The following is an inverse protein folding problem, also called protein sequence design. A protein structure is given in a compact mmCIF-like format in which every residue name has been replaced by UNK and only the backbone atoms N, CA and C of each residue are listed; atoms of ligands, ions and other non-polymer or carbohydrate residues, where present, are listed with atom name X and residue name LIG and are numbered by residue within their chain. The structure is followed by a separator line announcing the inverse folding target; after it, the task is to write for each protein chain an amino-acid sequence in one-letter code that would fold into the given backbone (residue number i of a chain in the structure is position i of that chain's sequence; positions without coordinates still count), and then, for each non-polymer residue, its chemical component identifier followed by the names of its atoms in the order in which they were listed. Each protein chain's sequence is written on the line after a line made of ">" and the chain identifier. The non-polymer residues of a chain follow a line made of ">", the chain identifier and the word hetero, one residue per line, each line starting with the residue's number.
data_IF_699162689236
#
_entry.id   IF_699162689236
#
_cell.length_a   1.000
_cell.length_b   1.000
_cell.length_c   1.000
_cell.angle_alpha   90.00
_cell.angle_beta   90.00
_cell.angle_gamma   90.00
#
_symmetry.space_group_name_H-M   'P 1'
#
loop_
_entity.id
_entity.type
_entity.pdbx_description
1 polymer ?
#
# COMPACT_ATOMS: atom_id res chain seq x y z
N UNK A 1 -35.16 23.45 5.01
CA UNK A 1 -34.46 21.75 4.77
C UNK A 1 -33.76 21.78 3.99
N UNK A 2 -32.43 22.24 4.95
CA UNK A 2 -30.92 21.74 4.55
C UNK A 2 -30.50 20.26 4.59
N UNK A 3 -30.38 19.46 3.51
CA UNK A 3 -30.20 18.38 3.22
C UNK A 3 -28.71 18.90 3.65
N UNK A 4 -28.38 17.54 4.75
CA UNK A 4 -26.71 16.68 5.33
C UNK A 4 -26.27 15.88 4.18
N UNK A 5 -25.19 16.79 3.52
CA UNK A 5 -24.27 16.54 2.50
C UNK A 5 -23.35 16.20 3.92
N UNK A 6 -23.59 14.46 3.74
CA UNK A 6 -22.25 13.72 4.42
C UNK A 6 -21.16 13.85 3.70
N UNK A 7 -20.11 14.65 4.18
CA UNK A 7 -18.80 14.84 3.66
C UNK A 7 -17.94 13.49 3.98
N UNK A 8 -18.29 12.81 2.99
CA UNK A 8 -17.08 11.64 3.14
C UNK A 8 -15.78 12.00 2.67
N UNK A 9 -14.77 12.18 3.81
CA UNK A 9 -13.85 11.92 3.99
C UNK A 9 -13.05 10.51 2.97
N UNK A 10 -12.59 9.96 2.00
CA UNK A 10 -12.55 8.92 1.42
C UNK A 10 -10.46 8.90 2.04
N UNK A 11 -10.05 8.10 2.19
CA UNK A 11 -8.78 7.35 2.61
C UNK A 11 -8.92 6.06 1.67
N UNK A 12 -8.48 6.42 0.68
CA UNK A 12 -8.44 5.19 -0.26
C UNK A 12 -7.09 4.61 -0.37
N UNK A 13 -6.76 3.27 -0.17
CA UNK A 13 -5.48 2.79 -0.92
C UNK A 13 -4.19 3.31 0.49
N UNK A 14 -4.19 4.57 0.48
CA UNK A 14 -2.88 5.28 1.20
C UNK A 14 -2.88 5.06 2.58
N UNK A 15 -3.64 4.16 3.53
CA UNK A 15 -3.87 4.13 4.72
C UNK A 15 -3.34 2.81 5.37
N UNK A 16 -2.42 1.87 4.05
CA UNK A 16 -1.91 0.93 4.55
C UNK A 16 -0.37 1.22 4.70
N UNK A 17 -0.04 2.57 3.93
CA UNK A 17 1.02 2.77 4.61
C UNK A 17 1.18 3.61 6.29
N UNK A 18 0.10 3.85 6.81
CA UNK A 18 0.21 3.95 8.25
C UNK A 18 0.22 3.25 8.98
N UNK A 19 0.42 1.78 8.56
CA UNK A 19 0.64 0.81 9.81
C UNK A 19 1.86 0.92 10.25
N UNK A 20 2.93 -0.45 9.77
CA UNK A 20 4.05 -1.18 10.10
C UNK A 20 4.14 -1.98 8.99
N UNK A 21 5.61 -2.34 8.85
CA UNK A 21 6.04 -3.16 7.49
C UNK A 21 6.59 -4.41 8.43
N UNK A 22 7.23 -3.85 9.35
CA UNK A 22 8.26 -5.04 10.74
C UNK A 22 7.14 -5.77 11.24
N UNK A 23 6.77 -6.90 11.52
CA UNK A 23 6.40 -7.77 12.35
C UNK A 23 7.00 -7.43 13.54
N UNK A 24 5.84 -7.62 14.77
CA UNK A 24 5.90 -7.54 16.12
C UNK A 24 5.19 -8.85 16.97
N UNK A 25 5.15 -8.82 18.51
CA UNK A 25 4.72 -9.79 19.01
C UNK A 25 2.99 -10.39 18.60
N UNK A 26 2.26 -9.22 18.56
CA UNK A 26 0.67 -9.22 18.18
C UNK A 26 0.67 -8.33 16.66
N UNK A 27 1.51 -8.62 16.26
CA UNK A 27 1.48 -7.79 15.03
C UNK A 27 2.70 -8.43 13.52
N UNK A 28 1.74 -8.96 12.59
CA UNK A 28 2.18 -9.59 11.35
C UNK A 28 2.48 -8.36 10.01
N UNK A 29 3.56 -7.96 10.17
CA UNK A 29 3.77 -6.47 8.83
C UNK A 29 3.99 -7.44 7.59
N UNK A 30 4.80 -8.59 7.59
CA UNK A 30 5.62 -8.82 6.67
C UNK A 30 6.74 -8.80 6.18
N UNK A 31 7.72 -8.56 6.97
CA UNK A 31 9.02 -7.98 7.31
C UNK A 31 9.08 -8.38 8.66
N UNK A 32 10.63 -9.14 8.49
CA UNK A 32 11.56 -9.04 9.43
C UNK A 32 12.66 -7.96 9.65
N UNK A 33 13.30 -7.36 10.74
CA UNK A 33 14.38 -6.11 10.40
C UNK A 33 15.66 -6.86 9.37
N UNK A 34 15.69 -8.54 9.42
CA UNK A 34 16.93 -8.60 8.66
C UNK A 34 16.33 -8.58 7.20
N UNK A 35 15.01 -8.53 6.62
CA UNK A 35 14.86 -8.36 5.13
C UNK A 35 15.00 -6.89 5.02
N UNK A 36 15.03 -6.16 5.91
CA UNK A 36 14.82 -4.58 5.63
C UNK A 36 16.20 -4.45 5.49
N UNK A 37 17.15 -4.98 6.28
CA UNK A 37 18.90 -4.48 5.96
C UNK A 37 19.02 -5.01 4.39
N UNK A 38 18.63 -6.62 4.37
CA UNK A 38 18.64 -6.47 2.87
C UNK A 38 18.43 -5.72 1.82
N UNK A 39 17.22 -5.25 1.96
CA UNK A 39 16.82 -4.17 0.96
C UNK A 39 17.17 -3.38 0.99
N UNK A 40 17.76 -2.29 1.91
CA UNK A 40 18.61 -1.38 2.44
C UNK A 40 19.91 -1.42 1.67
N UNK A 41 20.60 -2.65 1.87
CA UNK A 41 22.15 -3.08 1.32
C UNK A 41 22.23 -2.90 -0.51
N UNK A 42 20.64 -3.39 -0.59
CA UNK A 42 20.49 -3.90 -1.89
C UNK A 42 20.37 -2.50 -2.81
N UNK A 43 19.35 -1.61 -1.86
CA UNK A 43 19.36 -0.33 -2.26
C UNK A 43 20.92 0.80 -2.39
N UNK A 44 21.27 0.47 -1.74
CA UNK A 44 22.82 0.91 -1.22
C UNK A 44 23.98 0.70 -2.49
N UNK A 45 23.72 -0.58 -2.68
CA UNK A 45 25.11 -1.13 -3.26
C UNK A 45 24.18 -0.99 -5.45
N UNK A 46 23.83 -1.21 -5.55
CA UNK A 46 23.41 -1.15 -6.92
C UNK A 46 21.54 -0.92 -7.24
N UNK A 47 21.20 0.54 -6.48
CA UNK A 47 20.27 0.99 -7.00
C UNK A 47 19.36 0.65 -7.97
N UNK A 48 19.71 0.79 -9.65
CA UNK A 48 19.25 0.30 -10.48
C UNK A 48 19.15 -1.31 -10.32
N UNK A 49 19.95 -1.99 -10.12
CA UNK A 49 20.15 -3.68 -10.22
C UNK A 49 18.45 -3.70 -9.26
N UNK A 50 18.48 -3.22 -8.16
CA UNK A 50 17.37 -3.56 -7.20
C UNK A 50 16.57 -2.70 -7.67
N UNK A 51 16.23 -1.66 -8.14
CA UNK A 51 15.09 -1.27 -8.56
C UNK A 51 14.56 -1.87 -9.96
N UNK A 52 15.20 -2.63 -10.89
CA UNK A 52 14.64 -3.27 -11.57
C UNK A 52 14.07 -4.55 -10.88
N UNK A 53 14.71 -5.37 -9.99
CA UNK A 53 14.29 -6.55 -9.33
C UNK A 53 12.56 -6.10 -8.44
N UNK A 54 12.96 -5.24 -8.21
CA UNK A 54 12.12 -4.69 -7.18
C UNK A 54 10.76 -4.18 -7.62
N UNK A 55 10.57 -3.87 -8.67
CA UNK A 55 9.20 -2.90 -9.56
C UNK A 55 8.39 -4.73 -10.31
N UNK A 56 8.39 -5.64 -10.64
CA UNK A 56 7.57 -6.78 -10.78
C UNK A 56 7.23 -7.45 -9.51
N UNK A 57 7.67 -7.12 -8.41
CA UNK A 57 7.28 -7.41 -6.79
C UNK A 57 6.10 -6.64 -6.77
N UNK A 58 6.58 -5.47 -6.71
CA UNK A 58 5.64 -4.46 -6.31
C UNK A 58 4.59 -4.26 -7.48
N UNK A 59 4.49 -4.48 -8.11
CA UNK A 59 3.40 -4.08 -9.39
C UNK A 59 2.49 -5.31 -9.63
N UNK A 60 3.22 -6.58 -8.95
CA UNK A 60 2.24 -8.10 -9.32
C UNK A 60 2.29 -8.48 -10.40
N UNK A 61 3.40 -7.92 -11.54
CA UNK A 61 2.71 -7.96 -12.90
C UNK A 61 4.27 -8.85 -13.67
N UNK A 62 4.23 -9.08 -14.86
CA UNK A 62 5.49 -9.41 -15.74
C UNK A 62 6.52 -8.28 -15.82
N UNK A 63 8.13 -8.59 -16.08
CA UNK A 63 8.59 -7.53 -16.10
C UNK A 63 8.37 -6.76 -17.37
N UNK A 64 7.85 -7.37 -18.56
CA UNK A 64 7.21 -6.63 -20.25
C UNK A 64 6.29 -5.95 -20.09
N UNK A 65 5.39 -5.99 -18.95
CA UNK A 65 3.72 -4.99 -18.84
C UNK A 65 4.21 -3.56 -18.64
N UNK A 66 3.21 -2.98 -19.30
CA UNK A 66 3.34 -1.40 -19.25
C UNK A 66 3.13 -1.08 -17.38
N UNK A 67 2.64 -1.90 -16.63
CA UNK A 67 2.99 -1.18 -15.30
C UNK A 67 4.11 -1.02 -15.05
N UNK A 68 4.71 -2.63 -14.93
CA UNK A 68 6.08 -2.52 -14.28
C UNK A 68 6.88 -1.63 -15.05
N UNK A 69 6.97 -1.47 -16.49
CA UNK A 69 7.64 -0.11 -16.93
C UNK A 69 7.62 1.21 -16.80
N UNK A 70 6.16 1.17 -16.33
CA UNK A 70 5.82 2.58 -16.49
C UNK A 70 6.22 2.74 -14.54
N UNK A 71 6.58 2.42 -13.67
CA UNK A 71 6.65 2.58 -12.68
C UNK A 71 8.07 1.89 -12.26
N UNK A 72 9.00 1.00 -12.92
CA UNK A 72 11.02 0.83 -12.99
C UNK A 72 10.86 2.53 -13.85
N UNK A 73 10.33 3.14 -14.73
CA UNK A 73 10.66 4.17 -15.39
C UNK A 73 10.48 5.77 -14.24
N UNK A 74 9.59 5.00 -13.45
CA UNK A 74 9.45 6.01 -12.23
C UNK A 74 10.22 6.06 -10.93
N UNK A 75 10.82 5.01 -10.63
CA UNK A 75 11.86 4.46 -9.85
C UNK A 75 13.51 5.33 -10.56
N UNK A 76 13.29 4.68 -12.20
CA UNK A 76 14.99 5.44 -12.61
C UNK A 76 14.81 7.00 -12.62
N UNK A 77 13.91 7.37 -12.47
CA UNK A 77 13.69 9.11 -12.85
C UNK A 77 14.03 9.57 -11.27
N UNK A 78 14.00 9.13 -9.85
CA UNK A 78 14.50 9.24 -8.17
C UNK A 78 15.63 9.43 -8.58
N UNK A 79 16.71 10.26 -7.88
CA UNK A 79 17.74 10.31 -7.10
C UNK A 79 17.93 9.24 -5.85
N UNK A 80 18.92 8.18 -6.46
CA UNK A 80 19.01 6.82 -5.40
C UNK A 80 19.19 7.29 -3.98
N UNK A 81 19.54 8.41 -3.18
CA UNK A 81 19.75 8.69 -1.99
C UNK A 81 18.43 9.28 -1.28
N UNK A 82 17.66 9.95 -2.63
CA UNK A 82 16.34 10.23 -2.00
C UNK A 82 15.27 9.18 -1.33
N UNK A 83 15.51 8.27 -2.93
CA UNK A 83 14.99 6.84 -2.87
C UNK A 83 15.02 6.11 -1.41
N UNK A 84 16.20 6.31 -1.00
CA UNK A 84 16.81 5.22 0.14
C UNK A 84 16.71 6.30 1.45
N UNK A 85 16.18 7.47 1.25
CA UNK A 85 16.53 8.15 2.65
C UNK A 85 14.31 7.79 2.99
N UNK A 86 13.57 8.23 1.76
CA UNK A 86 12.30 8.16 1.59
C UNK A 86 11.57 6.77 1.97
N UNK A 87 12.82 5.08 1.43
CA UNK A 87 12.65 4.03 1.34
C UNK A 87 12.75 3.62 3.17
N UNK A 88 13.45 3.70 3.78
CA UNK A 88 13.57 3.86 5.13
C UNK A 88 12.51 4.41 5.77
N UNK A 89 12.43 5.94 6.13
CA UNK A 89 10.90 6.41 6.32
C UNK A 89 10.31 5.27 6.49
N UNK A 90 9.26 5.09 5.26
CA UNK A 90 8.23 4.63 4.88
C UNK A 90 8.64 2.92 5.92
N UNK A 91 9.43 1.98 5.52
CA UNK A 91 9.56 0.36 6.18
C UNK A 91 9.77 0.60 7.30
N UNK A 92 10.07 1.76 8.21
CA UNK A 92 10.82 1.59 9.53
C UNK A 92 9.64 2.25 10.49
N UNK A 93 8.47 3.24 9.81
CA UNK A 93 7.24 3.91 10.52
C UNK A 93 6.97 2.78 10.96
N UNK A 94 6.05 3.66 12.28
CA UNK A 94 4.85 2.52 13.17
C UNK A 94 4.46 3.37 13.25
N UNK A 95 2.29 3.29 12.94
CA UNK A 95 1.51 4.44 12.53
C UNK A 95 0.72 3.54 13.38
N UNK A 96 0.59 2.34 14.28
CA UNK A 96 -0.03 1.50 14.72
C UNK A 96 -1.20 2.42 15.84
N UNK A 97 0.04 3.22 16.71
CA UNK A 97 -0.73 4.09 17.73
C UNK A 97 -1.86 5.42 17.55
N UNK A 98 -1.98 5.54 16.22
CA UNK A 98 -2.79 6.49 15.66
C UNK A 98 -3.91 6.12 15.00
N UNK A 99 -4.23 4.88 14.84
CA UNK A 99 -5.35 4.12 14.41
C UNK A 99 -6.45 4.51 15.36
N UNK A 100 -6.77 4.74 16.42
CA UNK A 100 -7.88 4.25 17.23
C UNK A 100 -8.38 6.32 17.25
N UNK A 101 -7.78 6.91 16.97
CA UNK A 101 -8.20 8.45 16.81
C UNK A 101 -8.50 8.91 15.07
N UNK A 102 -8.41 7.66 14.15
CA UNK A 102 -9.02 7.82 12.76
C UNK A 102 -10.55 7.88 12.74
N UNK A 103 -11.07 9.15 12.95
CA UNK A 103 -12.76 8.78 13.32
C UNK A 103 -13.38 9.16 12.04
N UNK A 104 -13.17 9.04 10.78
CA UNK A 104 -13.71 9.04 9.67
C UNK A 104 -13.68 8.19 9.78
N UNK A 105 -15.00 7.20 8.59
CA UNK A 105 -15.40 6.02 7.95
C UNK A 105 -14.28 5.71 6.87
N UNK A 106 -14.01 4.71 7.20
CA UNK A 106 -12.84 4.09 6.30
C UNK A 106 -13.02 2.96 5.26
N UNK A 107 -12.93 3.07 4.00
CA UNK A 107 -12.80 2.06 2.85
C UNK A 107 -11.71 1.24 2.97
N UNK A 108 -11.39 0.19 3.15
CA UNK A 108 -9.72 -0.78 3.11
C UNK A 108 -10.00 -1.56 1.45
N UNK A 109 -9.04 -1.30 0.66
CA UNK A 109 -9.00 -1.88 -0.68
C UNK A 109 -7.79 -2.59 -0.66
N UNK A 110 -8.17 -3.90 -0.51
CA UNK A 110 -6.41 -4.99 -0.50
C UNK A 110 -6.12 -5.80 -1.83
N UNK A 111 -5.17 -5.64 -1.96
CA UNK A 111 -4.62 -6.68 -3.04
C UNK A 111 -5.13 -8.30 -2.28
N UNK A 112 -5.41 -9.14 -3.28
CA UNK A 112 -5.44 -10.54 -2.75
C UNK A 112 -4.07 -11.08 -2.09
N UNK A 113 -3.11 -10.67 -3.48
CA UNK A 113 -1.82 -10.99 -2.79
C UNK A 113 -1.07 -9.98 -3.27
N UNK A 114 -0.30 -9.32 -2.17
CA UNK A 114 0.49 -8.22 -1.73
C UNK A 114 1.48 -8.65 -0.98
N UNK A 115 2.96 -9.01 -1.44
CA UNK A 115 4.12 -8.99 -1.22
C UNK A 115 4.96 -7.66 -0.31
N UNK A 116 4.41 -6.87 -0.41
CA UNK A 116 4.45 -5.54 0.95
C UNK A 116 3.80 -5.70 1.71
N UNK A 117 2.41 -5.84 1.81
CA UNK A 117 1.26 -5.65 3.24
C UNK A 117 0.75 -6.82 3.20
N UNK A 118 0.46 -8.30 3.47
CA UNK A 118 -0.37 -9.32 3.65
C UNK A 118 -1.67 -8.72 4.33
N UNK A 119 -2.57 -9.26 3.55
CA UNK A 119 -3.91 -9.15 3.74
C UNK A 119 -4.35 -9.17 5.31
N UNK A 120 -3.69 -9.88 6.32
CA UNK A 120 -3.83 -9.84 7.39
C UNK A 120 -3.94 -8.16 8.30
N UNK A 121 -2.82 -7.38 7.89
CA UNK A 121 -3.14 -5.94 7.64
C UNK A 121 -3.89 -4.93 7.58
N UNK A 122 -5.09 -5.72 6.50
CA UNK A 122 -6.64 -4.35 6.70
C UNK A 122 -7.33 -5.34 7.93
N UNK A 123 -7.36 -6.68 7.93
CA UNK A 123 -8.17 -6.96 9.22
C UNK A 123 -7.63 -6.40 10.71
N UNK A 124 -6.22 -6.18 10.81
CA UNK A 124 -5.65 -5.58 12.10
C UNK A 124 -6.68 -3.96 11.92
N UNK A 125 -5.95 -2.91 10.96
CA UNK A 125 -6.45 -2.09 10.50
C UNK A 125 -8.10 -1.65 10.89
N UNK A 126 -9.10 -2.54 10.11
CA UNK A 126 -10.33 -2.92 10.53
C UNK A 126 -10.67 -2.77 11.91
N UNK A 127 -9.52 -3.62 12.81
CA UNK A 127 -10.35 -3.98 14.12
C UNK A 127 -9.67 -2.62 15.21
N UNK A 128 -8.81 -1.92 14.49
CA UNK A 128 -8.35 -0.55 15.18
C UNK A 128 -7.92 0.46 15.00
N UNK A 129 -9.02 0.55 13.64
CA UNK A 129 -9.47 2.09 13.64
C UNK A 129 -10.56 2.77 14.27
N UNK A 130 -10.79 4.10 15.22
CA UNK A 130 -11.19 4.87 15.93
C UNK A 130 -12.66 4.54 15.52
N UNK A 131 -12.98 4.09 13.89
CA UNK A 131 -14.52 4.98 13.59
C UNK A 131 -15.12 3.07 12.56
N UNK A 132 -15.97 2.85 12.18
CA UNK A 132 -16.58 1.75 11.41
C UNK A 132 -15.38 1.85 9.64
N UNK A 133 -15.28 0.93 9.92
CA UNK A 133 -14.42 0.84 8.59
C UNK A 133 -14.85 -0.86 7.42
N UNK A 134 -14.87 -1.15 6.27
CA UNK A 134 -15.03 -1.86 5.48
C UNK A 134 -14.09 -2.48 4.55
N UNK A 135 -13.94 -3.09 5.10
CA UNK A 135 -12.82 -4.34 3.92
C UNK A 135 -13.09 -4.52 2.75
N UNK A 136 -12.74 -4.87 1.74
CA UNK A 136 -12.74 -5.75 0.28
C UNK A 136 -11.58 -5.82 -0.08
N UNK A 137 -11.47 -7.61 -0.15
CA UNK A 137 -10.33 -8.07 -0.89
C UNK A 137 -10.75 -8.18 -2.17
N UNK A 138 -9.50 -7.43 -3.10
CA UNK A 138 -9.62 -7.55 -4.24
C UNK A 138 -8.78 -8.51 -5.06
N UNK A 139 -9.48 -9.45 -6.33
CA UNK A 139 -9.22 -10.42 -6.79
C UNK A 139 -7.35 -9.84 -7.81
N UNK A 140 -6.49 -9.02 -7.11
CA UNK A 140 -5.48 -8.37 -7.97
C UNK A 140 -4.34 -8.63 -7.09
N UNK A 141 -3.23 -8.51 -8.23
CA UNK A 141 -2.06 -9.20 -7.62
C UNK A 141 -1.15 -7.70 -7.39
N UNK A 142 -0.01 -7.46 -6.30
CA UNK A 142 0.56 -7.22 -6.01
C UNK A 142 0.32 -6.14 -5.28
N UNK A 143 0.97 -4.96 -5.05
CA UNK A 143 1.33 -3.28 -4.14
C UNK A 143 0.42 -2.23 -4.75
N UNK A 144 0.36 -2.31 -6.08
CA UNK A 144 -0.08 -1.42 -7.00
C UNK A 144 -1.36 -1.48 -7.48
N UNK A 145 -2.32 -2.42 -7.14
CA UNK A 145 -3.48 -2.68 -8.32
C UNK A 145 -3.80 -1.59 -8.97
N UNK A 146 -4.10 -0.18 -8.41
CA UNK A 146 -3.98 1.36 -9.47
C UNK A 146 -3.94 0.77 -10.45
N UNK A 147 -2.69 0.24 -10.94
CA UNK A 147 -1.59 0.38 -11.87
C UNK A 147 -1.93 -0.69 -12.73
N UNK A 148 -1.22 -1.83 -12.06
CA UNK A 148 -1.62 -3.19 -12.80
C UNK A 148 -3.02 -3.97 -13.36
N UNK A 149 -4.23 -3.33 -12.42
CA UNK A 149 -5.21 -3.83 -12.67
C UNK A 149 -6.85 -2.78 -11.90
N UNK A 150 -6.27 -1.65 -13.49
CA UNK A 150 -7.09 -0.35 -12.83
C UNK A 150 -8.80 -0.98 -13.21
N UNK A 151 -9.35 -1.88 -14.25
CA UNK A 151 -10.36 -2.10 -14.48
C UNK A 151 -11.16 -3.39 -13.49
N UNK A 152 -10.23 -3.54 -12.28
CA UNK A 152 -11.02 -4.03 -10.98
C UNK A 152 -11.23 -3.07 -9.94
N UNK A 153 -9.73 -2.20 -9.96
CA UNK A 153 -10.24 -1.45 -8.64
C UNK A 153 -10.85 0.05 -9.48
N UNK A 154 -11.16 0.37 -10.08
CA UNK A 154 -11.89 1.27 -10.41
C UNK A 154 -13.15 1.33 -10.37
N UNK A 155 -13.67 -0.12 -10.65
CA UNK A 155 -14.93 -0.32 -10.55
C UNK A 155 -15.68 -0.26 -8.76
N UNK A 156 -14.29 -0.70 -8.06
CA UNK A 156 -14.57 -1.55 -6.69
C UNK A 156 -14.52 0.21 -6.20
N UNK A 157 -14.13 1.18 -6.65
CA UNK A 157 -13.79 2.28 -5.88
C UNK A 157 -14.91 3.12 -5.79
N UNK A 158 -15.47 3.24 -6.79
CA UNK A 158 -17.07 3.53 -7.77
C UNK A 158 -17.90 3.18 -6.69
N UNK A 159 -18.22 1.81 -6.69
CA UNK A 159 -19.23 1.44 -4.94
C UNK A 159 -18.51 1.83 -4.05
N UNK A 160 -17.50 1.68 -3.02
CA UNK A 160 -17.81 2.61 -2.54
C UNK A 160 -17.77 4.06 -2.03
N UNK A 161 -17.40 4.82 -3.17
CA UNK A 161 -17.69 6.06 -3.18
C UNK A 161 -19.02 6.64 -3.88
N UNK A 162 -20.01 5.73 -3.93
CA UNK A 162 -21.68 5.68 -4.48
C UNK A 162 -21.80 6.49 -6.17
N UNK A 163 -20.50 6.07 -6.54
CA UNK A 163 -20.38 7.11 -8.08
C UNK A 163 -20.75 6.08 -8.99
N UNK A 164 -21.82 6.28 -9.84
CA UNK A 164 -22.28 5.98 -10.95
C UNK A 164 -21.37 6.15 -11.92
N UNK A 165 -20.78 5.09 -12.65
CA UNK A 165 -19.60 4.86 -13.74
C UNK A 165 -20.87 5.04 -15.27
#
# INVERSE_FOLDING_TARGET
>A
FMSKSSQFFFFTLELIRFCRYLNDVDYFGGFEQEDLNQLFDAMKSNFKAWASGFAPLAVGDDMDSYAVQEFSRTLFNVRPDIAYAVAKVIFESDFRGILPYVTVPCHILQSHKDLAVPPVVSDYLHQHLGSKSIVEILPTEGHLPQLSSPAVVIPALCRHLSIRL
#
